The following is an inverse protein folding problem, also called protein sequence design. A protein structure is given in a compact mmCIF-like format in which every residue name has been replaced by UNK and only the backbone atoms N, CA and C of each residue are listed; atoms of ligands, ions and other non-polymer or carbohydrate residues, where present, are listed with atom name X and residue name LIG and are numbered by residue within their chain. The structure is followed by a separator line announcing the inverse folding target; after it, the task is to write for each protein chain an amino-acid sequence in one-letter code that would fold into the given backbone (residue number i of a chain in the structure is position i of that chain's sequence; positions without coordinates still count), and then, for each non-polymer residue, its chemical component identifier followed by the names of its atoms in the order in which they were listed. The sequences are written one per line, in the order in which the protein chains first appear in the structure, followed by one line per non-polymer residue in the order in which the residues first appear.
data_IF_506233009576
#
_entry.id   IF_506233009576
#
_cell.length_a   1.000
_cell.length_b   1.000
_cell.length_c   1.000
_cell.angle_alpha   90.00
_cell.angle_beta   90.00
_cell.angle_gamma   90.00
#
_symmetry.space_group_name_H-M   'P 1'
#
loop_
_entity.id
_entity.type
_entity.pdbx_description
1 polymer ?
#
# COMPACT_ATOMS: atom_id res chain seq x y z
N UNK A 1 -7.39 -1.37 -0.26
CA UNK A 1 -5.91 -1.60 -0.06
C UNK A 1 -5.51 -1.54 -0.96
N UNK A 2 -4.47 -0.41 -1.44
CA UNK A 2 -3.76 -0.28 -2.92
C UNK A 2 -2.62 -1.03 -2.85
N UNK A 3 -1.87 -1.13 -2.02
CA UNK A 3 -0.73 -1.47 -2.23
C UNK A 3 -0.61 -3.04 -2.40
N UNK A 4 -1.74 -3.73 -1.75
CA UNK A 4 -1.37 -5.23 -1.72
C UNK A 4 -2.52 -5.30 -3.70
N UNK A 5 -3.06 -4.36 -4.00
CA UNK A 5 -3.28 -4.41 -5.59
C UNK A 5 -2.42 -3.91 -6.07
N UNK A 6 -1.26 -3.22 -6.38
CA UNK A 6 -0.11 -3.15 -6.63
C UNK A 6 0.71 -4.31 -6.71
N UNK A 7 1.20 -4.77 -5.61
CA UNK A 7 2.27 -5.92 -5.65
C UNK A 7 1.65 -6.98 -6.67
N UNK A 8 0.35 -7.44 -6.06
CA UNK A 8 -0.14 -8.56 -7.14
C UNK A 8 -1.01 -8.47 -8.50
N UNK A 9 -1.22 -7.13 -8.82
CA UNK A 9 -1.79 -6.85 -10.45
C UNK A 9 -0.47 -6.09 -11.28
N UNK A 10 0.22 -5.33 -10.28
CA UNK A 10 1.35 -4.38 -11.60
C UNK A 10 2.41 -5.12 -11.00
N UNK A 11 2.76 -5.79 -9.97
CA UNK A 11 4.01 -6.21 -9.89
C UNK A 11 4.49 -7.85 -9.94
N UNK A 12 3.16 -8.55 -10.35
CA UNK A 12 3.20 -9.99 -10.61
C UNK A 12 3.80 -11.21 -9.21
N UNK A 13 3.27 -10.16 -7.91
CA UNK A 13 3.57 -10.80 -6.70
C UNK A 13 2.43 -11.90 -6.80
N UNK A 14 2.92 -13.03 -5.80
CA UNK A 14 1.88 -13.83 -5.58
C UNK A 14 1.14 -14.11 -4.14
N UNK A 15 0.45 -14.75 -3.72
CA UNK A 15 0.19 -15.15 -2.22
C UNK A 15 1.32 -15.90 -1.65
N UNK A 16 1.64 -17.09 -2.83
CA UNK A 16 2.70 -17.87 -2.06
C UNK A 16 4.03 -16.95 -1.45
N UNK A 17 4.13 -16.09 -1.69
CA UNK A 17 5.33 -14.95 -2.08
C UNK A 17 5.12 -14.31 -0.36
N UNK A 18 4.02 -14.01 0.25
CA UNK A 18 3.80 -13.47 1.42
C UNK A 18 3.96 -14.61 2.42
N UNK A 19 3.92 -13.69 3.64
CA UNK A 19 3.48 -14.70 5.09
C UNK A 19 2.54 -14.71 5.77
N UNK A 20 1.48 -15.19 6.30
CA UNK A 20 0.43 -15.28 7.00
C UNK A 20 0.27 -16.03 8.42
N UNK A 21 0.10 -15.59 9.38
CA UNK A 21 -0.12 -16.03 10.28
C UNK A 21 -0.75 -17.23 10.71
N UNK A 22 -0.91 -18.36 11.34
CA UNK A 22 -1.75 -19.08 11.71
C UNK A 22 -3.33 -18.83 11.36
N UNK A 23 -3.01 -17.90 12.21
CA UNK A 23 -4.95 -16.84 12.22
C UNK A 23 -5.21 -16.13 10.59
N UNK A 24 -4.52 -16.76 9.48
CA UNK A 24 -4.34 -16.02 8.65
C UNK A 24 -4.13 -14.58 8.58
N UNK A 25 -3.56 -13.80 9.52
CA UNK A 25 -2.89 -12.40 9.36
C UNK A 25 -1.83 -12.62 9.02
N UNK A 26 -1.74 -11.65 7.32
CA UNK A 26 -0.70 -10.74 6.70
C UNK A 26 0.43 -10.53 7.84
N UNK A 27 1.33 -11.05 8.03
CA UNK A 27 2.57 -10.68 8.32
C UNK A 27 4.04 -10.08 8.04
N UNK A 28 4.13 -11.10 6.77
CA UNK A 28 5.36 -9.77 5.71
C UNK A 28 4.74 -10.22 4.56
N UNK A 29 4.96 -9.15 3.55
CA UNK A 29 5.32 -8.91 1.90
C UNK A 29 6.33 -9.04 1.39
N UNK A 30 7.48 -9.52 1.99
CA UNK A 30 8.99 -9.38 1.56
C UNK A 30 9.22 -8.85 0.82
N UNK A 31 9.02 -7.77 0.86
CA UNK A 31 9.69 -6.34 -0.25
C UNK A 31 11.20 -5.59 0.15
N UNK A 32 11.98 -6.11 -1.09
CA UNK A 32 13.39 -5.38 -0.67
C UNK A 32 13.64 -3.73 -0.52
N UNK A 33 14.10 -2.84 -0.22
CA UNK A 33 13.96 -1.80 -0.26
C UNK A 33 14.32 -1.43 -1.50
N UNK A 34 14.47 -1.80 -2.39
CA UNK A 34 14.89 -1.27 -3.31
C UNK A 34 12.90 -0.75 -4.25
N UNK A 35 12.35 -2.40 -4.62
CA UNK A 35 10.82 -2.25 -4.43
C UNK A 35 9.89 -1.36 -3.93
N UNK A 36 10.25 -0.92 -2.66
CA UNK A 36 9.85 -0.18 -1.35
C UNK A 36 9.85 1.15 -1.89
N UNK A 37 10.91 1.74 -2.48
CA UNK A 37 11.69 2.98 -3.10
C UNK A 37 10.95 2.93 -4.29
N UNK A 38 10.92 2.05 -4.84
CA UNK A 38 9.94 2.05 -6.41
C UNK A 38 8.35 2.49 -6.49
N UNK A 39 7.83 1.71 -5.21
CA UNK A 39 6.49 1.83 -5.36
C UNK A 39 6.34 2.96 -4.21
N UNK A 40 7.38 3.69 -4.02
CA UNK A 40 6.75 5.19 -3.79
C UNK A 40 7.30 6.41 -4.59
N UNK A 41 7.68 6.17 -5.85
CA UNK A 41 8.68 7.06 -6.54
C UNK A 41 6.98 7.98 -7.41
N UNK A 42 6.54 7.25 -7.71
CA UNK A 42 5.42 7.85 -8.25
C UNK A 42 4.03 8.93 -7.14
N UNK A 43 3.97 7.86 -6.23
CA UNK A 43 3.10 8.27 -5.13
C UNK A 43 2.02 7.59 -5.67
N UNK A 44 1.56 6.82 -6.87
CA UNK A 44 0.07 6.83 -7.24
C UNK A 44 -0.16 5.38 -6.71
N UNK A 45 0.52 4.38 -6.09
CA UNK A 45 0.36 3.19 -5.26
C UNK A 45 -0.75 3.26 -4.44
N UNK A 46 -0.93 4.53 -3.70
CA UNK A 46 -2.05 4.85 -2.77
C UNK A 46 -3.10 4.82 -2.97
N UNK A 47 -3.00 5.79 -3.72
CA UNK A 47 -4.35 6.21 -4.77
C UNK A 47 -5.51 5.84 -5.05
N UNK A 48 -6.69 5.71 -4.50
CA UNK A 48 -7.69 4.74 -4.71
C UNK A 48 -8.08 5.25 -5.92
N UNK A 49 -7.57 4.14 -6.89
CA UNK A 49 -8.02 3.32 -8.01
C UNK A 49 -9.38 2.55 -8.24
N UNK A 50 -10.91 3.24 -9.03
CA UNK A 50 -11.91 2.31 -8.83
C UNK A 50 -12.62 2.59 -10.36
N UNK A 51 -13.64 2.65 -9.91
CA UNK A 51 -14.88 3.31 -11.74
C UNK A 51 -14.15 4.34 -12.60
N UNK A 52 -13.99 4.94 -13.53
CA UNK A 52 -13.63 6.16 -14.06
C UNK A 52 -14.21 7.49 -13.18
N UNK A 53 -13.32 7.86 -12.38
CA UNK A 53 -14.04 9.39 -11.60
C UNK A 53 -14.15 8.67 -10.23
N UNK A 54 -13.82 7.72 -9.86
CA UNK A 54 -14.16 7.35 -8.15
C UNK A 54 -12.84 7.59 -7.55
N UNK A 55 -13.15 8.61 -6.72
CA UNK A 55 -12.51 9.64 -5.39
C UNK A 55 -12.96 9.44 -4.76
N UNK A 56 -13.11 7.87 -4.21
CA UNK A 56 -13.44 7.99 -2.68
C UNK A 56 -12.27 7.80 -1.62
N UNK A 57 -11.81 9.34 -1.44
CA UNK A 57 -10.69 9.10 -0.13
C UNK A 57 -11.15 8.38 1.04
N UNK A 58 -9.90 7.87 1.76
CA UNK A 58 -10.42 6.75 3.34
C UNK A 58 -11.57 6.48 3.23
N UNK A 59 -11.77 5.70 2.24
CA UNK A 59 -13.56 4.90 2.09
C UNK A 59 -13.34 3.88 3.10
N UNK A 60 -11.92 3.03 3.92
CA UNK A 60 -11.63 2.07 4.72
C UNK A 60 -11.09 2.36 6.00
N UNK A 61 -10.60 4.01 5.73
CA UNK A 61 -9.81 4.56 7.40
C UNK A 61 -10.71 4.89 8.07
N UNK A 62 -10.97 4.74 9.35
CA UNK A 62 -11.50 5.72 10.27
C UNK A 62 -11.13 7.44 10.79
N UNK A 63 -11.48 7.92 10.68
CA UNK A 63 -11.10 9.54 11.13
C UNK A 63 -10.22 9.50 12.30
N UNK A 64 -9.13 9.75 12.24
CA UNK A 64 -8.40 9.96 13.35
C UNK A 64 -6.96 8.69 13.59
N UNK A 65 -7.82 7.55 12.73
CA UNK A 65 -7.00 6.73 12.40
C UNK A 65 -5.67 6.85 11.25
N UNK A 66 -4.89 5.83 10.79
CA UNK A 66 -3.90 5.49 10.12
C UNK A 66 -4.94 5.23 8.50
N UNK A 67 -3.80 6.75 7.89
CA UNK A 67 -4.97 6.43 6.35
C UNK A 67 -4.04 5.53 5.45
N UNK A 68 -4.49 4.76 4.69
CA UNK A 68 -4.65 3.71 4.36
C UNK A 68 -4.66 3.84 2.57
N UNK A 69 -5.83 5.03 2.20
CA UNK A 69 -6.00 4.99 0.64
C UNK A 69 -6.43 6.58 0.59
N UNK A 70 -5.46 7.16 -1.03
CA UNK A 70 -5.62 8.99 -0.40
C UNK A 70 -6.43 8.81 -1.92
N UNK A 71 -7.17 10.37 -2.01
CA UNK A 71 -7.69 10.79 -3.27
C UNK A 71 -6.52 11.11 -4.60
N UNK A 72 -5.23 11.55 -4.07
CA UNK A 72 -4.34 11.72 -5.18
C UNK A 72 -3.09 11.19 -4.85
N UNK A 73 -1.83 11.34 -5.89
CA UNK A 73 -0.79 10.74 -5.99
C UNK A 73 0.06 11.35 -4.21
N UNK A 74 0.58 11.03 -3.75
CA UNK A 74 1.09 10.89 -2.25
C UNK A 74 2.10 12.31 -2.23
N UNK A 75 1.67 13.39 -1.44
CA UNK A 75 2.94 14.22 -1.52
C UNK A 75 4.40 13.85 -0.71
N UNK A 76 5.14 14.47 -0.62
CA UNK A 76 7.21 14.14 -0.19
C UNK A 76 6.66 13.79 1.22
N UNK A 77 5.87 14.49 2.31
CA UNK A 77 5.76 14.14 3.68
C UNK A 77 4.43 12.86 3.98
N UNK A 78 3.90 12.83 2.95
CA UNK A 78 3.25 11.43 3.31
C UNK A 78 3.44 9.89 2.47
N UNK A 79 4.47 10.55 1.36
CA UNK A 79 5.52 9.22 0.70
C UNK A 79 6.50 8.70 2.50
N UNK A 80 6.65 9.50 3.49
CA UNK A 80 7.90 9.65 4.47
C UNK A 80 6.93 8.68 5.70
N UNK A 81 6.12 8.97 5.63
CA UNK A 81 4.83 8.64 7.30
C UNK A 81 4.46 7.32 6.70
N UNK A 82 4.29 6.72 5.02
CA UNK A 82 3.31 5.90 4.68
C UNK A 82 5.09 4.52 4.00
N UNK A 83 6.25 5.14 4.40
CA UNK A 83 7.16 4.29 4.27
C UNK A 83 7.56 4.07 5.84
N UNK A 84 7.46 5.12 6.83
CA UNK A 84 7.80 4.35 8.21
C UNK A 84 6.71 3.28 8.59
N UNK A 85 5.49 3.56 8.25
CA UNK A 85 4.26 2.46 8.00
C UNK A 85 5.06 0.74 7.63
N UNK A 86 5.53 1.04 6.51
CA UNK A 86 5.78 -0.31 6.19
C UNK A 86 6.93 -0.80 5.89
N UNK A 87 7.85 0.01 7.43
CA UNK A 87 9.11 -0.50 7.69
C UNK A 87 9.03 -1.90 8.21
N UNK A 88 7.63 -2.57 9.22
CA UNK A 88 8.20 -3.97 9.72
C UNK A 88 7.54 -4.97 8.86
N UNK A 89 7.08 -4.49 7.62
CA UNK A 89 7.31 -5.60 6.33
C UNK A 89 8.26 -5.79 5.47
N UNK A 90 9.43 -4.96 5.96
CA UNK A 90 10.86 -5.14 5.16
C UNK A 90 11.68 -6.08 5.57
#
# INVERSE_FOLDING_TARGET
MQLGRELLVNRDKRFASFTFSPAGILESFHLTSHEIRDIFQTGSTFETRGCPQCNRPYYDSRPGGTIYNYATPLSHQQKMEVQKLLQPFV
#
